data_IF_290854149867
#
_entry.id   IF_290854149867
#
_cell.length_a   1.000
_cell.length_b   1.000
_cell.length_c   1.000
_cell.angle_alpha   90.00
_cell.angle_beta   90.00
_cell.angle_gamma   90.00
#
_symmetry.space_group_name_H-M   'P 1'
#
loop_
_entity.id
_entity.type
_entity.pdbx_description
1 polymer ?
#
# COMPACT_ATOMS: atom_id res chain seq x y z
N UNK A 1 14.44 4.53 -15.30
CA UNK A 1 13.36 5.54 -15.61
C UNK A 1 13.74 6.66 -14.71
N UNK A 2 13.94 7.44 -14.27
CA UNK A 2 14.02 8.65 -13.69
C UNK A 2 15.28 8.89 -13.60
N UNK A 3 16.32 8.84 -14.22
CA UNK A 3 17.78 9.31 -14.84
C UNK A 3 17.78 9.53 -16.59
N UNK A 4 16.81 8.70 -17.13
CA UNK A 4 16.62 8.84 -18.33
C UNK A 4 15.69 10.46 -18.72
N UNK A 5 14.99 11.22 -17.52
CA UNK A 5 14.13 12.29 -17.89
C UNK A 5 14.80 12.85 -18.00
N UNK A 6 14.34 14.43 -19.18
CA UNK A 6 14.78 15.21 -19.52
C UNK A 6 15.15 16.40 -18.26
N UNK A 7 16.32 16.86 -18.44
CA UNK A 7 17.03 17.66 -17.34
C UNK A 7 16.04 18.70 -16.92
N UNK A 8 15.05 19.50 -17.54
CA UNK A 8 14.17 20.52 -16.81
C UNK A 8 13.28 19.95 -15.84
N UNK A 9 12.79 18.45 -16.75
CA UNK A 9 11.95 17.88 -15.27
C UNK A 9 12.81 16.94 -13.89
N UNK A 10 14.21 17.00 -14.26
CA UNK A 10 14.69 16.38 -13.10
C UNK A 10 15.22 17.97 -12.24
N UNK A 11 14.92 19.24 -12.83
CA UNK A 11 15.26 19.96 -12.16
C UNK A 11 14.14 20.47 -10.95
N UNK A 12 12.90 20.61 -11.44
CA UNK A 12 11.64 20.21 -11.16
C UNK A 12 11.35 19.44 -9.90
N UNK A 13 11.92 17.87 -10.05
CA UNK A 13 11.72 17.14 -8.97
C UNK A 13 12.56 17.40 -7.98
N UNK A 14 13.87 17.91 -8.40
CA UNK A 14 14.91 17.81 -7.45
C UNK A 14 15.06 19.45 -6.98
N UNK A 15 14.09 20.26 -6.59
CA UNK A 15 13.97 21.03 -6.21
C UNK A 15 12.81 21.80 -5.64
N UNK A 16 13.88 21.47 -3.88
CA UNK A 16 12.91 22.01 -2.60
C UNK A 16 12.50 23.40 -2.43
N UNK A 17 11.22 23.61 -1.73
CA UNK A 17 10.81 24.74 -1.97
C UNK A 17 11.19 25.87 -0.91
N UNK A 18 12.22 25.16 -0.11
CA UNK A 18 13.37 26.34 0.62
C UNK A 18 14.39 26.88 -0.25
N UNK A 19 14.49 26.52 -1.58
CA UNK A 19 15.62 27.00 -2.34
C UNK A 19 15.22 27.53 -4.01
N UNK A 20 14.03 27.00 -3.68
CA UNK A 20 13.01 27.21 -5.27
C UNK A 20 12.98 28.74 -5.15
N UNK A 21 12.83 29.18 -6.57
CA UNK A 21 13.05 30.70 -6.37
C UNK A 21 11.42 31.18 -6.44
N UNK A 22 10.42 30.50 -6.95
CA UNK A 22 9.07 30.16 -6.63
C UNK A 22 8.67 28.66 -6.43
N UNK A 23 7.21 28.98 -5.76
CA UNK A 23 6.78 27.79 -5.63
C UNK A 23 6.56 26.85 -6.38
N UNK A 24 6.03 27.12 -7.66
CA UNK A 24 5.53 26.43 -8.72
C UNK A 24 7.37 25.95 -9.74
N UNK A 25 7.99 26.59 -9.20
CA UNK A 25 9.85 25.80 -9.65
C UNK A 25 10.14 24.87 -8.57
N UNK A 26 9.38 24.60 -7.89
CA UNK A 26 9.59 23.35 -6.69
C UNK A 26 8.89 22.32 -7.21
N UNK A 27 8.94 21.28 -6.45
CA UNK A 27 8.38 19.74 -6.54
C UNK A 27 7.16 19.50 -6.34
N UNK A 28 6.13 20.25 -5.61
CA UNK A 28 4.83 20.22 -5.11
C UNK A 28 3.85 20.28 -6.08
N UNK A 29 4.18 20.93 -7.03
CA UNK A 29 2.98 20.69 -8.44
C UNK A 29 3.29 19.36 -9.12
N UNK A 30 4.50 18.84 -9.17
CA UNK A 30 4.55 17.26 -9.66
C UNK A 30 4.37 16.31 -8.45
N UNK A 31 4.41 16.49 -7.14
CA UNK A 31 3.83 15.82 -6.05
C UNK A 31 1.96 15.85 -6.31
N UNK A 32 1.43 16.95 -6.62
CA UNK A 32 -0.09 16.74 -6.51
C UNK A 32 -0.27 15.59 -7.48
N UNK A 33 -0.07 15.72 -9.37
CA UNK A 33 0.27 14.90 -10.46
C UNK A 33 0.75 13.75 -9.17
N UNK A 34 1.74 13.39 -8.96
CA UNK A 34 2.07 12.34 -8.38
C UNK A 34 1.40 11.27 -7.74
N UNK A 35 0.60 11.94 -6.88
CA UNK A 35 0.15 11.50 -5.97
C UNK A 35 -1.14 11.12 -6.36
N UNK A 36 -1.74 11.16 -7.40
CA UNK A 36 -3.05 10.95 -8.01
C UNK A 36 -2.77 9.83 -8.91
N UNK A 37 -1.64 10.13 -9.98
CA UNK A 37 -0.95 8.81 -10.69
C UNK A 37 -0.70 7.90 -10.13
N UNK A 38 0.22 7.66 -9.13
CA UNK A 38 0.30 6.26 -8.04
C UNK A 38 -1.31 5.95 -7.58
N UNK A 39 -1.85 6.42 -6.88
CA UNK A 39 -3.17 6.10 -6.44
C UNK A 39 -3.55 5.34 -7.41
N UNK A 40 -3.68 5.74 -8.74
CA UNK A 40 -4.28 5.12 -10.15
C UNK A 40 -3.57 3.90 -10.49
N UNK A 41 -2.32 3.75 -10.46
CA UNK A 41 -1.81 2.64 -10.62
C UNK A 41 -1.83 1.60 -10.02
N UNK A 42 -1.81 1.88 -8.16
CA UNK A 42 -1.81 0.92 -7.15
C UNK A 42 -3.46 0.58 -7.25
N UNK A 43 -4.48 1.11 -6.82
CA UNK A 43 -5.60 1.23 -7.38
C UNK A 43 -6.17 0.63 -8.43
N UNK A 44 -5.71 0.62 -9.41
CA UNK A 44 -5.99 -0.41 -10.54
C UNK A 44 -5.46 -2.01 -10.72
N UNK A 45 -4.21 -2.04 -9.64
CA UNK A 45 -3.27 -3.33 -9.70
C UNK A 45 -4.26 -3.87 -9.02
N UNK A 46 -4.82 -3.30 -7.69
CA UNK A 46 -5.61 -4.19 -6.76
C UNK A 46 -6.63 -4.51 -7.07
N UNK A 47 -7.39 -4.08 -7.80
CA UNK A 47 -8.55 -4.23 -8.36
C UNK A 47 -8.61 -5.65 -9.51
N UNK A 48 -7.36 -5.37 -10.43
CA UNK A 48 -7.03 -6.68 -11.40
C UNK A 48 -6.55 -7.95 -10.12
N UNK A 49 -5.97 -7.35 -9.28
CA UNK A 49 -5.47 -8.83 -8.50
C UNK A 49 -6.09 -9.37 -7.36
N UNK A 50 -7.50 -8.67 -6.92
CA UNK A 50 -7.93 -8.93 -6.19
C UNK A 50 -9.99 -8.97 -6.85
N UNK A 51 -9.90 -9.67 -6.96
CA UNK A 51 -11.30 -9.26 -7.96
C UNK A 51 -12.39 -9.90 -6.94
N UNK A 52 -12.60 -10.82 -6.27
CA UNK A 52 -13.10 -10.55 -4.93
C UNK A 52 -13.42 -10.07 -3.67
N UNK A 53 -12.37 -8.79 -3.80
CA UNK A 53 -12.55 -8.11 -2.60
C UNK A 53 -13.23 -6.78 -2.79
N UNK A 54 -13.68 -6.36 -1.65
CA UNK A 54 -14.40 -4.92 -0.98
C UNK A 54 -14.05 -3.63 -1.26
N UNK A 55 -14.79 -3.21 -1.78
CA UNK A 55 -14.39 -1.44 -2.21
C UNK A 55 -13.83 -1.18 -1.03
N UNK A 56 -14.03 -1.08 0.27
CA UNK A 56 -13.31 -0.79 1.89
C UNK A 56 -12.60 -1.49 2.04
N UNK A 57 -11.88 -2.77 1.36
CA UNK A 57 -10.80 -4.14 1.55
C UNK A 57 -9.67 -3.15 0.57
N UNK A 58 -10.36 -3.24 -0.79
CA UNK A 58 -9.52 -2.73 -1.55
C UNK A 58 -8.70 -0.90 -0.83
N UNK A 59 -9.64 -0.15 -0.38
CA UNK A 59 -9.12 0.88 -0.37
C UNK A 59 -8.36 1.36 1.08
N UNK A 60 -8.40 0.43 1.93
CA UNK A 60 -7.59 -0.17 3.22
C UNK A 60 -6.20 -0.27 2.61
N UNK A 61 -6.18 -1.81 2.05
CA UNK A 61 -4.99 -1.69 1.22
C UNK A 61 -4.32 -0.63 0.47
N UNK A 62 -4.88 -0.06 -0.27
CA UNK A 62 -4.58 1.07 -1.01
C UNK A 62 -3.42 1.98 -0.25
N UNK A 63 -4.72 2.68 0.45
CA UNK A 63 -4.13 3.78 1.60
C UNK A 63 -3.08 3.32 2.53
N UNK A 64 -2.56 2.29 2.88
CA UNK A 64 -1.37 1.45 3.54
C UNK A 64 0.03 1.70 2.20
N UNK A 65 0.03 0.91 1.07
CA UNK A 65 0.72 1.09 0.28
C UNK A 65 0.92 2.42 -0.22
N UNK A 66 -0.12 2.99 -0.73
CA UNK A 66 0.59 4.67 -0.77
C UNK A 66 0.95 5.52 0.27
N UNK A 67 0.85 5.23 1.61
CA UNK A 67 1.11 6.08 2.24
C UNK A 67 2.29 6.65 2.71
N UNK A 68 2.45 7.88 3.50
CA UNK A 68 3.56 8.51 2.92
C UNK A 68 4.70 7.18 4.18
N UNK A 69 4.70 7.17 4.65
CA UNK A 69 6.02 5.91 5.27
C UNK A 69 6.48 5.17 4.31
N UNK A 70 5.30 4.59 3.48
CA UNK A 70 5.53 3.38 2.08
C UNK A 70 6.84 4.15 1.09
N UNK A 71 5.78 5.45 0.63
CA UNK A 71 6.76 6.26 -0.34
C UNK A 71 8.14 7.00 0.22
N UNK A 72 8.50 7.40 1.09
CA UNK A 72 9.67 7.36 1.95
C UNK A 72 10.34 6.48 2.25
N UNK A 73 9.66 4.84 2.23
CA UNK A 73 10.85 3.89 2.01
C UNK A 73 11.00 3.47 0.63
N UNK A 74 10.10 3.18 -0.62
CA UNK A 74 10.14 3.28 -1.66
C UNK A 74 11.48 4.25 -2.24
N UNK A 75 11.65 5.40 -2.05
CA UNK A 75 12.21 6.76 -1.97
C UNK A 75 14.08 6.36 -1.84
N UNK A 76 13.63 6.05 -0.37
CA UNK A 76 15.09 5.55 0.16
C UNK A 76 15.99 4.18 -0.41
N UNK A 77 15.07 3.46 -1.12
CA UNK A 77 15.49 2.06 -1.86
C UNK A 77 15.84 3.37 -3.66
N UNK A 78 15.76 4.21 -3.89
CA UNK A 78 15.89 4.52 -4.59
C UNK A 78 16.65 5.91 -4.68
N UNK A 79 17.60 6.16 -3.50
CA UNK A 79 18.34 6.89 -3.21
C UNK A 79 17.86 8.46 -3.67
N UNK A 80 16.63 8.77 -3.55
CA UNK A 80 16.02 10.39 -3.87
C UNK A 80 16.51 11.44 -2.62
N UNK A 81 17.21 11.10 -1.23
CA UNK A 81 17.51 11.91 -0.57
C UNK A 81 18.74 12.58 -0.89
N UNK A 82 19.89 11.56 -1.71
CA UNK A 82 20.83 12.21 -2.07
C UNK A 82 20.60 12.74 -3.19
N UNK A 83 20.31 11.89 -4.18
CA UNK A 83 19.77 12.86 -5.47
C UNK A 83 19.38 14.49 -5.40
N UNK A 84 18.80 14.93 -4.68
CA UNK A 84 18.22 16.25 -3.96
C UNK A 84 19.25 16.81 -3.09
N UNK A 85 20.26 16.09 -2.75
CA UNK A 85 21.50 16.66 -2.02
C UNK A 85 22.29 17.38 -3.00
N UNK A 86 22.65 16.49 -4.06
CA UNK A 86 23.18 16.78 -5.43
C UNK A 86 22.75 17.90 -6.05
N UNK A 87 21.39 17.86 -6.20
CA UNK A 87 20.99 19.12 -6.81
C UNK A 87 20.53 20.53 -6.14
N UNK A 88 20.85 20.09 -4.81
CA UNK A 88 20.46 21.67 -3.91
C UNK A 88 22.40 22.71 -3.74
N UNK A 89 23.16 22.21 -4.66
CA UNK A 89 24.61 22.58 -4.46
C UNK A 89 25.39 22.86 -2.80
N UNK A 90 25.52 24.35 -3.62
CA UNK A 90 25.99 25.14 -2.20
C UNK A 90 25.73 25.98 -1.36
N UNK A 91 24.17 25.95 -1.88
CA UNK A 91 23.28 27.12 -1.57
C UNK A 91 23.07 27.08 0.50
N UNK A 92 22.78 25.72 0.82
CA UNK A 92 22.07 26.02 1.72
C UNK A 92 23.19 25.34 3.03
N UNK A 93 23.07 25.56 4.12
CA UNK A 93 23.91 25.32 5.49
C UNK A 93 23.89 23.50 5.54
N UNK A 94 24.88 22.76 5.78
CA UNK A 94 24.80 21.33 5.57
C UNK A 94 23.93 20.51 6.96
N UNK A 95 23.96 21.01 8.18
CA UNK A 95 22.59 20.71 8.61
C UNK A 95 21.30 20.69 8.19
N UNK A 96 21.01 21.62 7.59
CA UNK A 96 19.76 21.83 7.13
C UNK A 96 19.12 21.01 5.74
N UNK A 97 20.43 21.23 4.89
CA UNK A 97 19.93 20.06 4.06
C UNK A 97 20.11 18.60 4.46
N UNK A 98 21.05 18.18 5.36
CA UNK A 98 21.02 16.56 5.96
C UNK A 98 19.74 16.68 6.41
N UNK A 99 19.18 17.56 7.34
CA UNK A 99 17.75 17.39 7.73
C UNK A 99 16.55 17.60 6.55
N UNK A 100 16.45 17.88 5.53
CA UNK A 100 15.74 17.77 4.66
C UNK A 100 15.39 17.19 3.84
N UNK A 101 16.95 16.33 3.32
CA UNK A 101 16.93 15.11 2.69
C UNK A 101 16.72 13.83 3.38
N UNK A 102 16.68 13.65 4.89
CA UNK A 102 16.36 12.85 5.39
C UNK A 102 14.50 12.69 5.90
N UNK A 103 14.30 14.01 5.55
CA UNK A 103 12.74 14.12 6.33
C UNK A 103 12.08 12.65 5.29
N UNK A 104 10.95 12.42 5.96
CA UNK A 104 9.68 11.20 5.48
C UNK A 104 8.95 12.17 4.65
N UNK A 105 8.48 13.44 4.84
CA UNK A 105 7.77 13.93 4.14
C UNK A 105 8.32 14.54 2.33
N UNK A 106 9.65 14.75 2.71
CA UNK A 106 10.50 15.65 1.75
C UNK A 106 10.65 14.16 0.70
N UNK A 107 11.36 13.41 1.06
CA UNK A 107 11.41 12.35 0.40
C UNK A 107 9.96 11.64 -0.04
N UNK A 108 9.04 11.13 0.30
CA UNK A 108 7.71 10.73 -0.35
C UNK A 108 7.73 11.81 -0.88
N UNK A 109 7.78 13.03 -1.16
CA UNK A 109 6.77 13.85 -2.39
C UNK A 109 7.96 13.96 -3.17
N UNK A 110 9.08 13.80 -3.27
CA UNK A 110 9.82 13.47 -4.51
C UNK A 110 9.88 12.11 -5.29
N UNK A 111 9.25 11.23 -4.65
CA UNK A 111 9.01 9.89 -5.31
C UNK A 111 7.68 10.58 -6.03
N UNK A 112 6.78 10.91 -5.49
CA UNK A 112 5.48 11.42 -6.26
C UNK A 112 5.95 12.40 -7.54
N UNK A 113 7.02 13.42 -7.18
CA UNK A 113 7.04 14.57 -7.93
C UNK A 113 8.17 13.59 -9.10
N UNK A 114 8.89 12.01 -9.25
CA UNK A 114 9.44 11.51 -10.31
C UNK A 114 8.45 10.80 -10.85
N UNK A 115 7.09 10.25 -10.27
CA UNK A 115 5.88 9.55 -10.91
C UNK A 115 5.19 10.44 -11.78
N UNK A 116 5.22 11.39 -11.33
CA UNK A 116 4.48 13.13 -11.92
C UNK A 116 5.44 13.10 -13.45
N UNK A 117 7.27 13.09 -12.71
CA UNK A 117 7.70 13.68 -14.21
C UNK A 117 7.64 12.35 -15.04
N UNK A 118 7.59 11.15 -15.05
CA UNK A 118 7.70 9.92 -15.52
C UNK A 118 6.06 9.90 -16.70
N UNK A 119 5.42 10.05 -15.91
CA UNK A 119 3.88 10.16 -16.11
C UNK A 119 3.76 11.07 -17.82
N UNK A 120 4.15 12.23 -17.45
CA UNK A 120 4.38 13.73 -18.29
C UNK A 120 5.51 13.36 -19.51
N UNK A 121 6.24 12.51 -19.25
CA UNK A 121 7.14 12.41 -20.30
C UNK A 121 6.66 10.82 -21.05
N UNK A 122 6.18 9.81 -20.59
CA UNK A 122 6.09 8.54 -21.03
C UNK A 122 4.56 8.03 -20.76
N UNK A 123 3.67 8.48 -20.73
CA UNK A 123 2.35 8.69 -20.30
C UNK A 123 1.93 7.70 -19.42
N UNK A 124 0.36 7.11 -18.61
CA UNK A 124 0.74 6.39 -17.97
C UNK A 124 0.26 4.41 -18.19
N UNK A 125 0.20 3.99 -19.32
CA UNK A 125 0.56 2.85 -19.55
C UNK A 125 1.74 2.25 -19.60
N UNK A 126 3.23 3.20 -20.04
CA UNK A 126 4.71 3.07 -19.70
C UNK A 126 4.91 2.98 -18.81
N UNK A 127 4.77 3.57 -17.52
CA UNK A 127 5.20 3.87 -16.11
C UNK A 127 4.27 2.67 -14.81
N UNK A 128 2.83 2.46 -15.50
CA UNK A 128 2.05 1.96 -14.12
C UNK A 128 2.97 0.82 -13.38
N UNK A 129 3.29 -0.20 -14.80
CA UNK A 129 4.08 -1.26 -14.20
C UNK A 129 5.47 -0.85 -13.89
N UNK A 130 6.35 -0.64 -13.62
CA UNK A 130 7.26 0.24 -12.89
C UNK A 130 7.26 0.80 -11.46
N UNK A 131 5.54 1.23 -11.39
CA UNK A 131 5.26 1.96 -9.95
C UNK A 131 5.03 0.44 -9.35
N UNK A 132 4.15 -0.35 -9.73
CA UNK A 132 3.62 -1.84 -8.96
C UNK A 132 4.90 -2.61 -8.84
N UNK A 133 5.87 -2.39 -9.44
CA UNK A 133 6.81 -2.83 -9.12
C UNK A 133 7.89 -2.32 -8.13
N UNK A 134 7.84 -1.19 -7.83
CA UNK A 134 8.63 -0.42 -6.64
C UNK A 134 7.68 -0.58 -5.48
N UNK A 135 6.81 -0.89 -5.70
CA UNK A 135 5.59 -1.12 -4.37
C UNK A 135 5.08 -2.49 -4.13
N UNK A 136 5.57 -3.51 -4.57
CA UNK A 136 5.26 -5.14 -4.58
C UNK A 136 5.28 -5.54 -3.39
N UNK A 137 6.83 -5.27 -2.84
CA UNK A 137 6.56 -6.22 -1.55
C UNK A 137 6.00 -5.11 -0.54
N UNK A 138 5.30 -4.25 -0.36
CA UNK A 138 3.99 -3.34 -0.09
C UNK A 138 2.64 -3.83 0.02
N UNK A 139 2.76 -3.89 -1.77
CA UNK A 139 1.13 -4.62 -1.96
C UNK A 139 1.16 -6.48 -1.33
N UNK A 140 1.98 -6.98 -1.10
CA UNK A 140 1.79 -8.59 -0.81
C UNK A 140 2.56 -8.10 1.04
N UNK A 141 3.13 -7.26 1.16
CA UNK A 141 2.53 -6.68 2.77
C UNK A 141 1.39 -6.60 3.81
N UNK A 142 0.79 -5.45 2.64
CA UNK A 142 -0.57 -5.41 2.81
C UNK A 142 -1.66 -6.24 2.68
N UNK A 143 -1.53 -6.86 1.96
CA UNK A 143 -2.39 -8.15 1.56
C UNK A 143 -2.30 -9.46 2.46
N UNK A 144 -1.16 -9.43 3.62
CA UNK A 144 -1.12 -10.55 4.76
C UNK A 144 -1.67 -10.08 6.30
N UNK A 145 -1.18 -8.55 5.64
CA UNK A 145 -1.59 -8.02 7.64
C UNK A 145 -3.37 -7.39 7.45
N UNK A 146 -3.63 -6.83 5.98
CA UNK A 146 -5.32 -6.28 6.20
C UNK A 146 -6.26 -6.83 5.51
N UNK A 147 -5.74 -8.33 5.58
CA UNK A 147 -7.06 -9.26 5.08
C UNK A 147 -8.29 -8.84 6.80
N UNK A 148 -9.32 -8.48 6.31
CA UNK A 148 -10.42 -8.62 7.41
C UNK A 148 -11.61 -9.52 6.82
N UNK A 149 -11.81 -10.51 6.75
CA UNK A 149 -12.84 -11.52 6.21
C UNK A 149 -13.71 -11.27 7.48
N UNK A 150 -13.12 -11.22 8.92
CA UNK A 150 -13.97 -10.96 9.97
C UNK A 150 -14.45 -10.74 10.05
N UNK A 151 -14.46 -9.11 9.96
CA UNK A 151 -15.55 -7.91 9.42
C UNK A 151 -16.30 -8.10 8.45
N UNK A 152 -16.12 -8.33 7.17
CA UNK A 152 -16.85 -8.31 6.33
C UNK A 152 -17.69 -9.41 6.37
N UNK A 153 -17.91 -11.05 7.37
CA UNK A 153 -18.52 -12.07 7.51
C UNK A 153 -19.37 -11.34 8.75
N UNK A 154 -18.77 -10.20 9.64
CA UNK A 154 -20.21 -9.68 10.68
C UNK A 154 -20.82 -8.80 10.34
N UNK A 155 -20.42 -7.95 8.98
CA UNK A 155 -21.34 -7.00 8.24
C UNK A 155 -22.34 -7.99 7.39
N UNK A 156 -21.70 -8.98 6.77
CA UNK A 156 -22.69 -9.45 6.09
C UNK A 156 -23.77 -10.01 6.79
N UNK A 157 -23.47 -10.76 8.14
CA UNK A 157 -24.31 -11.72 9.33
C UNK A 157 -25.50 -10.53 9.75
N UNK A 158 -24.96 -9.43 10.22
CA UNK A 158 -25.37 -8.23 10.58
C UNK A 158 -26.82 -7.71 9.44
N UNK A 159 -26.60 -7.98 8.25
CA UNK A 159 -27.94 -7.41 7.80
C UNK A 159 -29.01 -8.44 7.82
N UNK A 160 -28.85 -10.10 8.24
CA UNK A 160 -29.85 -11.07 8.80
C UNK A 160 -30.28 -11.44 10.23
N UNK A 161 -29.65 -10.38 10.66
CA UNK A 161 -29.33 -10.42 12.66
C UNK A 161 -28.80 -11.54 13.16
N UNK A 162 -28.10 -12.09 12.27
CA UNK A 162 -27.19 -13.60 12.35
C UNK A 162 -25.96 -13.08 13.15
N UNK A 163 -25.59 -13.97 14.15
CA UNK A 163 -24.05 -13.80 14.67
C UNK A 163 -22.96 -14.76 14.39
N UNK A 164 -21.45 -14.49 13.88
CA UNK A 164 -20.52 -15.50 14.17
C UNK A 164 -19.74 -15.78 15.77
N UNK A 165 -19.49 -16.47 15.62
CA UNK A 165 -18.29 -16.73 16.91
C UNK A 165 -17.14 -17.92 16.16
N UNK A 166 -15.88 -17.26 16.97
CA UNK A 166 -14.68 -18.56 16.08
C UNK A 166 -14.28 -19.58 17.54
N UNK A 167 -13.98 -20.54 17.19
CA UNK A 167 -13.83 -21.20 18.38
C UNK A 167 -12.23 -22.03 17.36
N UNK A 168 -11.09 -22.18 18.45
CA UNK A 168 -9.90 -22.96 18.14
C UNK A 168 -10.29 -24.32 17.96
N UNK A 169 -10.19 -25.07 17.06
CA UNK A 169 -10.60 -26.99 17.61
C UNK A 169 -9.31 -27.37 17.66
N UNK A 170 -7.72 -26.82 17.16
CA UNK A 170 -6.99 -27.70 17.03
C UNK A 170 -5.65 -26.51 17.04
N UNK A 171 -4.37 -26.63 17.57
CA UNK A 171 -3.05 -26.13 17.90
C UNK A 171 -2.15 -27.45 18.26
N UNK A 172 -1.30 -26.99 16.63
CA UNK A 172 -0.28 -28.27 16.36
C UNK A 172 1.13 -27.28 16.42
N UNK A 173 1.95 -28.42 16.45
CA UNK A 173 3.47 -27.70 16.33
C UNK A 173 4.34 -27.41 17.89
N UNK A 174 5.38 -26.78 17.83
CA UNK A 174 6.18 -26.64 18.85
C UNK A 174 6.13 -25.23 19.01
N UNK A 175 6.50 -24.06 20.04
CA UNK A 175 5.89 -23.20 20.45
C UNK A 175 6.40 -22.14 19.21
N UNK A 176 7.43 -22.06 18.72
CA UNK A 176 8.39 -21.51 17.63
C UNK A 176 7.73 -21.85 16.00
N UNK A 177 7.23 -22.77 16.00
CA UNK A 177 6.29 -23.25 14.71
C UNK A 177 4.81 -23.50 14.58
N UNK A 178 4.05 -23.20 15.96
CA UNK A 178 3.02 -23.29 15.93
C UNK A 178 1.76 -23.28 14.93
N UNK A 179 0.90 -23.90 14.60
CA UNK A 179 -0.02 -23.69 13.34
C UNK A 179 -1.33 -23.95 14.00
N UNK A 180 -2.55 -23.17 14.02
CA UNK A 180 -3.74 -23.02 14.62
C UNK A 180 -4.66 -23.09 13.60
N UNK A 181 -5.81 -23.95 13.84
CA UNK A 181 -7.22 -24.46 13.24
C UNK A 181 -8.19 -23.78 13.88
N UNK A 182 -9.24 -22.85 12.86
CA UNK A 182 -10.19 -22.19 13.87
C UNK A 182 -11.31 -22.57 13.02
N UNK A 183 -12.48 -23.03 13.51
CA UNK A 183 -14.11 -22.81 13.09
C UNK A 183 -15.19 -21.41 12.88
N UNK A 184 -15.42 -21.60 12.25
CA UNK A 184 -16.07 -19.84 12.11
C UNK A 184 -17.82 -20.36 12.11
N UNK A 185 -18.41 -20.43 13.32
CA UNK A 185 -19.69 -20.97 13.72
C UNK A 185 -20.74 -19.48 14.08
N UNK A 186 -22.02 -19.93 12.41
CA UNK A 186 -22.87 -18.82 12.57
C UNK A 186 -24.16 -19.70 13.16
N UNK A 187 -24.63 -19.00 13.98
CA UNK A 187 -26.25 -19.84 14.85
C UNK A 187 -25.73 -21.04 15.55
N UNK A 188 -24.29 -21.30 15.57
CA UNK A 188 -24.20 -22.73 15.91
C UNK A 188 -23.62 -23.64 15.27
N UNK A 189 -23.84 -23.36 13.87
CA UNK A 189 -23.80 -24.44 12.73
C UNK A 189 -21.67 -23.74 12.37
N UNK A 190 -21.03 -24.98 12.03
CA UNK A 190 -19.70 -24.19 11.26
C UNK A 190 -19.80 -24.41 9.77
N UNK A 191 -19.89 -22.58 9.21
CA UNK A 191 -19.53 -22.66 7.80
C UNK A 191 -18.61 -22.79 7.33
N UNK A 192 -17.41 -22.54 8.35
CA UNK A 192 -16.04 -22.34 7.36
C UNK A 192 -14.74 -22.60 8.45
N UNK A 193 -14.28 -23.21 7.78
CA UNK A 193 -12.81 -24.14 8.76
C UNK A 193 -11.23 -23.57 7.98
N UNK A 194 -10.54 -22.68 9.06
CA UNK A 194 -9.33 -22.01 8.74
C UNK A 194 -7.74 -22.35 9.31
N UNK A 195 -6.55 -22.32 8.62
CA UNK A 195 -5.91 -22.52 9.33
C UNK A 195 -4.69 -21.29 8.78
N UNK A 196 -3.50 -21.53 9.97
CA UNK A 196 -3.03 -20.62 10.03
C UNK A 196 -1.48 -20.64 10.89
N UNK A 197 -0.47 -19.85 10.86
CA UNK A 197 0.51 -19.59 11.99
C UNK A 197 0.33 -19.04 13.08
N UNK A 198 -0.76 -18.22 13.17
CA UNK A 198 -1.22 -17.11 14.22
C UNK A 198 -2.69 -17.55 14.18
N UNK A 199 -3.14 -17.58 15.69
CA UNK A 199 -5.06 -17.37 15.53
C UNK A 199 -5.41 -16.45 14.73
N UNK A 200 -5.08 -15.50 14.59
CA UNK A 200 -5.79 -14.28 13.68
C UNK A 200 -5.72 -14.88 12.24
N UNK A 201 -4.62 -15.56 11.65
CA UNK A 201 -4.42 -15.79 10.15
C UNK A 201 -5.76 -17.09 10.23
N UNK A 202 -5.75 -18.18 10.98
CA UNK A 202 -7.00 -18.93 11.06
C UNK A 202 -8.22 -18.73 11.12
N UNK A 203 -8.23 -17.66 12.31
CA UNK A 203 -9.84 -17.29 12.28
C UNK A 203 -10.10 -16.51 11.12
N UNK A 204 -9.36 -15.50 10.47
CA UNK A 204 -9.65 -14.63 8.88
C UNK A 204 -9.94 -15.84 7.92
N UNK A 205 -9.06 -16.72 7.57
CA UNK A 205 -8.93 -18.09 6.88
C UNK A 205 -10.87 -18.63 6.74
N UNK A 206 -11.26 -18.99 8.05
CA UNK A 206 -12.52 -19.19 8.60
C UNK A 206 -13.34 -18.52 8.46
N UNK A 207 -13.17 -17.22 8.25
CA UNK A 207 -13.97 -16.36 7.93
C UNK A 207 -14.41 -16.51 6.44
N UNK A 208 -13.06 -16.26 5.51
CA UNK A 208 -13.37 -16.56 4.24
C UNK A 208 -14.20 -17.55 3.67
N UNK A 209 -13.80 -18.56 4.42
CA UNK A 209 -14.64 -19.64 3.82
C UNK A 209 -15.95 -19.71 4.03
N UNK A 210 -16.49 -19.33 5.72
CA UNK A 210 -17.79 -19.17 5.82
C UNK A 210 -18.44 -18.26 4.62
N UNK A 211 -17.76 -17.27 4.28
CA UNK A 211 -18.29 -15.73 3.21
C UNK A 211 -18.60 -16.61 2.74
N UNK A 212 -17.64 -17.83 1.61
CA UNK A 212 -17.77 -18.41 0.37
C UNK A 212 -19.69 -18.90 0.27
N UNK A 213 -19.27 -19.78 1.93
CA UNK A 213 -20.53 -21.13 1.95
C UNK A 213 -21.49 -20.00 1.48
N UNK A 214 -21.72 -18.63 2.49
CA UNK A 214 -22.88 -18.08 2.53
C UNK A 214 -23.26 -17.79 1.36
N UNK A 215 -22.63 -17.28 0.43
CA UNK A 215 -22.78 -16.53 -0.62
C UNK A 215 -22.97 -18.01 -2.14
N UNK A 216 -22.74 -19.40 -1.61
CA UNK A 216 -22.98 -20.12 -2.64
C UNK A 216 -25.12 -20.90 -2.21
N UNK A 217 -24.86 -20.48 -0.95
CA UNK A 217 -26.59 -20.36 -0.67
C UNK A 217 -27.54 -19.54 -0.64
N UNK A 218 -27.00 -18.45 -1.44
CA UNK A 218 -27.71 -17.29 -1.87
C UNK A 218 -27.97 -17.47 -3.43
N UNK A 219 -27.69 -18.61 -3.71
CA UNK A 219 -27.91 -19.43 -5.53
C UNK A 219 -28.91 -20.25 -5.73
#
# INVERSE_FOLDING_TARGET
>A
MIEALPRERLEHVFTHTSWAPDRASSYERLEFLGDSVLELAIAKELYDRYPDASEGRLAKIRSHVVSRQSCAAVARELNMGERLAAAAGTGLAGDELSRIVKSRNVTAALLEAAIAALFLEHGYEKIAPAIVAAFSDRIEYARTTHVDHKTELQEALAKTGRTVSYVVVDVEGPAHARHFSCAAQIDGEELGHGTGRTKKEAEQEAARQALAALASMAT
#
